data_IF_196799346626
#
_entry.id   IF_196799346626
#
_cell.length_a   1.000
_cell.length_b   1.000
_cell.length_c   1.000
_cell.angle_alpha   90.00
_cell.angle_beta   90.00
_cell.angle_gamma   90.00
#
_symmetry.space_group_name_H-M   'P 1'
#
loop_
_entity.id
_entity.type
_entity.pdbx_description
1 polymer ?
#
# COMPACT_ATOMS: atom_id res chain seq x y z
N UNK A 1 17.87 -26.52 -10.66
CA UNK A 1 16.92 -25.81 -9.21
C UNK A 1 15.56 -25.30 -9.22
N UNK A 2 14.44 -26.24 -8.69
CA UNK A 2 12.90 -25.99 -9.32
C UNK A 2 12.66 -24.53 -8.09
N UNK A 3 11.80 -23.69 -8.86
CA UNK A 3 11.59 -22.47 -7.79
C UNK A 3 11.15 -23.18 -6.39
N UNK A 4 11.75 -22.05 -5.91
CA UNK A 4 11.26 -22.51 -4.15
C UNK A 4 9.32 -22.55 -4.44
N UNK A 5 9.02 -23.24 -3.68
CA UNK A 5 7.75 -23.55 -3.33
C UNK A 5 6.88 -22.61 -2.61
N UNK A 6 8.40 -21.70 -1.69
CA UNK A 6 7.74 -20.54 -0.89
C UNK A 6 7.74 -19.31 -1.86
N UNK A 7 8.28 -19.32 -2.94
CA UNK A 7 8.23 -17.39 -3.85
C UNK A 7 7.08 -17.45 -4.63
N UNK A 8 6.72 -18.98 -5.21
CA UNK A 8 5.15 -19.14 -5.75
C UNK A 8 4.50 -18.69 -4.72
N UNK A 9 4.40 -18.69 -3.55
CA UNK A 9 3.34 -18.95 -2.08
C UNK A 9 3.38 -17.20 -1.94
N UNK A 10 4.33 -16.42 -2.05
CA UNK A 10 4.39 -15.34 -1.69
C UNK A 10 4.04 -14.43 -2.46
N UNK A 11 4.27 -14.18 -4.05
CA UNK A 11 3.74 -13.90 -5.37
C UNK A 11 2.07 -13.59 -5.34
N UNK A 12 1.61 -14.65 -5.08
CA UNK A 12 0.00 -14.49 -5.09
C UNK A 12 -0.69 -13.79 -3.98
N UNK A 13 -0.50 -13.68 -2.68
CA UNK A 13 -0.72 -12.24 -2.12
C UNK A 13 0.14 -10.77 -2.55
N UNK A 14 0.76 -10.97 -3.22
CA UNK A 14 1.47 -9.64 -3.54
C UNK A 14 0.82 -9.31 -4.99
N UNK A 15 0.70 -9.97 -5.78
CA UNK A 15 -0.45 -9.86 -6.92
C UNK A 15 -1.68 -9.70 -6.38
N UNK A 16 -2.36 -9.94 -5.30
CA UNK A 16 -3.68 -9.94 -5.36
C UNK A 16 -3.78 -8.32 -4.42
N UNK A 17 -2.42 -7.79 -3.89
CA UNK A 17 -2.84 -6.39 -3.81
C UNK A 17 -1.70 -5.40 -4.56
N UNK A 18 -1.65 -5.85 -5.30
CA UNK A 18 -1.20 -4.82 -6.81
C UNK A 18 -2.42 -4.82 -7.82
N UNK A 19 -3.07 -5.75 -7.58
CA UNK A 19 -4.49 -5.59 -8.29
C UNK A 19 -5.89 -4.71 -7.83
N UNK A 20 -6.26 -5.03 -6.31
CA UNK A 20 -6.69 -4.06 -5.55
C UNK A 20 -6.43 -2.58 -5.45
N UNK A 21 -4.95 -2.87 -5.41
CA UNK A 21 -4.12 -1.52 -5.46
C UNK A 21 -4.22 -0.63 -7.12
N UNK A 22 -4.13 -1.06 -7.65
CA UNK A 22 -4.08 -0.48 -9.53
C UNK A 22 -5.58 -0.70 -10.01
N UNK A 23 -6.92 -1.60 -9.24
CA UNK A 23 -8.06 -1.02 -9.10
C UNK A 23 -9.01 0.75 -8.24
N UNK A 24 -8.15 0.28 -7.10
CA UNK A 24 -8.04 1.83 -6.75
C UNK A 24 -8.34 3.08 -7.43
N UNK A 25 -6.68 2.85 -7.78
CA UNK A 25 -6.23 3.70 -8.83
C UNK A 25 -7.00 4.31 -10.10
N UNK A 26 -7.80 3.28 -10.53
CA UNK A 26 -8.39 3.73 -11.86
C UNK A 26 -9.83 4.24 -11.33
N UNK A 27 -10.25 3.64 -10.48
CA UNK A 27 -11.67 4.29 -9.47
C UNK A 27 -11.77 5.24 -8.96
N UNK A 28 -10.63 5.31 -8.36
CA UNK A 28 -10.57 7.05 -7.25
C UNK A 28 -10.80 7.74 -8.25
N UNK A 29 -11.59 9.26 -7.40
CA UNK A 29 -11.92 10.43 -8.03
C UNK A 29 -10.78 11.39 -7.69
N UNK A 30 -10.48 11.07 -6.20
CA UNK A 30 -9.01 11.80 -5.50
C UNK A 30 -8.23 10.97 -4.88
N UNK A 31 -7.09 11.69 -4.84
CA UNK A 31 -5.95 11.08 -4.57
C UNK A 31 -5.87 10.49 -3.08
N UNK A 32 -6.84 11.31 -2.44
CA UNK A 32 -6.80 10.54 -0.43
C UNK A 32 -7.17 9.15 -1.04
N UNK A 33 -8.34 8.82 -1.47
CA UNK A 33 -9.10 7.46 -1.80
C UNK A 33 -8.19 6.24 -1.73
N UNK A 34 -7.13 6.72 -3.02
CA UNK A 34 -6.11 5.89 -3.63
C UNK A 34 -5.12 5.28 -2.33
N UNK A 35 -4.71 6.79 -1.58
CA UNK A 35 -3.75 6.28 -0.29
C UNK A 35 -4.51 5.65 0.90
N UNK A 36 -5.73 5.25 0.73
CA UNK A 36 -6.67 4.88 2.38
C UNK A 36 -6.46 3.24 1.49
N UNK A 37 -6.81 3.03 0.28
CA UNK A 37 -6.30 1.47 0.16
C UNK A 37 -5.33 0.63 0.04
N UNK A 38 -3.71 1.94 -0.58
CA UNK A 38 -2.76 1.67 -0.03
C UNK A 38 -2.52 0.88 1.09
N UNK A 39 -3.02 2.17 1.96
CA UNK A 39 -2.93 1.72 3.95
C UNK A 39 -3.46 0.38 4.81
N UNK A 40 -4.42 0.39 3.45
CA UNK A 40 -4.95 -0.86 4.19
C UNK A 40 -4.68 -2.47 3.89
N UNK A 41 -4.22 -2.43 2.64
CA UNK A 41 -3.62 -3.83 1.79
C UNK A 41 -2.24 -3.54 2.43
N UNK A 42 -1.30 -2.21 2.85
CA UNK A 42 -0.09 -2.84 3.35
C UNK A 42 0.04 -3.12 4.73
N UNK A 43 -1.20 -2.44 5.45
CA UNK A 43 -0.92 -2.80 6.96
C UNK A 43 -1.52 -4.13 7.12
N UNK A 44 -2.35 -4.71 6.31
CA UNK A 44 -2.90 -6.00 5.99
C UNK A 44 -1.61 -7.70 5.82
N UNK A 45 -1.11 -6.89 4.90
CA UNK A 45 0.00 -7.74 4.39
C UNK A 45 0.97 -7.68 5.75
N UNK A 46 1.68 -6.69 5.90
CA UNK A 46 2.54 -6.18 7.03
C UNK A 46 2.41 -7.20 8.65
N UNK A 47 0.76 -6.97 8.75
CA UNK A 47 -0.21 -7.53 9.86
C UNK A 47 0.27 -6.33 10.79
N UNK A 48 0.10 -5.25 10.58
CA UNK A 48 0.62 -3.84 11.83
C UNK A 48 -1.00 -3.98 12.19
N UNK A 49 -0.78 -2.99 13.67
CA UNK A 49 -1.51 -2.91 14.42
C UNK A 49 -2.30 -1.53 13.55
N UNK A 50 -1.05 -0.24 13.09
CA UNK A 50 -1.90 0.76 12.52
C UNK A 50 -0.77 0.96 11.68
N UNK A 51 -0.96 1.54 10.47
CA UNK A 51 -0.20 2.55 9.36
C UNK A 51 -0.73 3.63 8.97
N UNK A 52 0.34 4.50 8.87
CA UNK A 52 0.63 5.69 8.65
C UNK A 52 1.38 6.32 7.01
N UNK A 53 0.91 6.83 6.59
CA UNK A 53 1.68 7.66 5.62
C UNK A 53 1.82 9.01 5.82
N UNK A 54 2.75 9.37 5.40
CA UNK A 54 3.57 10.58 5.07
C UNK A 54 4.25 11.04 4.24
N UNK A 55 4.09 12.50 3.70
CA UNK A 55 4.98 13.44 3.08
C UNK A 55 5.95 13.88 3.71
N UNK A 56 7.16 13.81 3.87
CA UNK A 56 8.02 15.45 4.07
C UNK A 56 7.35 16.66 2.94
N UNK A 57 7.71 17.77 3.50
CA UNK A 57 7.13 18.57 2.84
C UNK A 57 8.38 20.07 3.16
N UNK A 58 9.18 19.88 2.36
CA UNK A 58 10.43 20.75 2.26
C UNK A 58 10.63 22.19 2.79
N UNK A 59 9.55 22.67 1.74
CA UNK A 59 9.36 23.94 2.12
C UNK A 59 8.54 24.59 3.03
N UNK A 60 8.15 23.52 3.82
CA UNK A 60 7.45 24.04 5.07
C UNK A 60 8.35 23.31 6.28
N UNK A 61 9.53 22.88 6.36
CA UNK A 61 10.15 21.70 7.20
C UNK A 61 9.47 20.66 7.48
N UNK A 62 8.44 20.35 7.29
CA UNK A 62 7.17 19.98 8.28
C UNK A 62 6.48 17.91 7.53
N UNK A 63 6.13 17.21 8.46
CA UNK A 63 5.82 15.96 8.01
C UNK A 63 4.35 16.38 7.93
N UNK A 64 4.19 16.22 6.63
CA UNK A 64 1.96 15.65 6.50
C UNK A 64 1.42 14.54 6.72
N UNK A 65 0.56 14.34 7.58
CA UNK A 65 0.26 13.01 7.15
C UNK A 65 -0.81 12.77 6.37
N UNK A 66 -0.47 12.15 5.01
CA UNK A 66 -1.50 11.92 4.43
C UNK A 66 -2.55 10.56 4.69
N UNK A 67 -2.70 9.81 5.48
CA UNK A 67 -3.10 8.48 6.30
C UNK A 67 -2.65 8.38 7.46
N UNK A 68 -3.85 8.17 8.46
CA UNK A 68 -3.20 8.05 9.97
C UNK A 68 -4.73 6.45 10.49
#
# INVERSE_FOLDING_TARGET
MLPDRDDASIEMPALRALLRISEAVLRAHYFDEVLEVIAEQARSALSAASMSICRWEPDRAALRVLVN
#
